data_IF_530243567514
#
_entry.id   IF_530243567514
#
_cell.length_a   1.000
_cell.length_b   1.000
_cell.length_c   1.000
_cell.angle_alpha   90.00
_cell.angle_beta   90.00
_cell.angle_gamma   90.00
#
_symmetry.space_group_name_H-M   'P 1'
#
loop_
_entity.id
_entity.type
_entity.pdbx_description
1 polymer ?
#
# COMPACT_ATOMS: atom_id res chain seq x y z
N UNK A 1 18.10 29.41 10.90
CA UNK A 1 18.74 30.78 10.53
C UNK A 1 19.33 29.91 8.83
N UNK A 2 18.86 30.42 8.21
CA UNK A 2 19.82 30.52 6.88
C UNK A 2 18.86 31.63 5.68
N UNK A 3 19.51 32.74 5.55
CA UNK A 3 18.84 33.89 4.51
C UNK A 3 19.59 33.23 3.09
N UNK A 4 17.76 33.06 2.43
CA UNK A 4 17.98 33.55 1.00
C UNK A 4 17.67 34.83 0.49
N UNK A 5 18.43 35.26 -0.23
CA UNK A 5 18.38 37.07 -0.82
C UNK A 5 17.45 36.99 -2.31
N UNK A 6 16.37 37.21 -2.00
CA UNK A 6 15.39 37.74 -3.04
C UNK A 6 15.86 39.32 -3.42
N UNK A 7 16.47 39.42 -4.72
CA UNK A 7 16.96 40.48 -4.98
C UNK A 7 15.89 41.36 -6.21
N UNK A 8 14.93 42.30 -5.30
CA UNK A 8 14.15 43.08 -6.28
C UNK A 8 14.27 44.23 -6.34
N UNK A 9 14.88 45.26 -7.58
CA UNK A 9 15.32 46.62 -7.51
C UNK A 9 14.20 47.56 -7.93
N UNK A 10 13.57 48.54 -7.17
CA UNK A 10 13.10 49.50 -7.77
C UNK A 10 13.15 50.81 -6.42
N UNK A 11 14.04 51.80 -7.35
CA UNK A 11 14.00 53.35 -6.65
C UNK A 11 13.20 53.98 -6.51
N UNK A 12 12.79 54.39 -5.38
CA UNK A 12 11.71 55.41 -5.26
C UNK A 12 11.55 55.81 -4.01
N UNK A 13 12.26 57.09 -3.55
CA UNK A 13 12.21 57.70 -1.91
C UNK A 13 10.34 58.24 -1.54
N UNK A 14 10.03 57.73 -0.62
CA UNK A 14 9.00 58.70 -0.10
C UNK A 14 8.50 58.06 1.61
N UNK A 15 9.05 59.19 2.33
CA UNK A 15 8.34 59.22 3.29
C UNK A 15 7.70 58.37 4.47
N UNK A 16 8.09 58.05 5.58
CA UNK A 16 7.59 57.56 6.48
C UNK A 16 6.61 57.47 7.05
N UNK A 17 5.47 57.19 7.44
CA UNK A 17 4.37 56.85 8.05
C UNK A 17 4.21 55.57 8.16
N UNK A 18 4.93 54.46 8.93
CA UNK A 18 4.35 53.36 9.62
C UNK A 18 3.63 53.06 10.53
N UNK A 19 2.07 52.99 9.62
CA UNK A 19 0.84 52.79 10.21
C UNK A 19 0.93 50.96 10.17
N UNK A 20 1.80 50.48 11.25
CA UNK A 20 1.62 49.42 11.70
C UNK A 20 0.29 48.95 11.55
N UNK A 21 -0.51 48.10 10.41
CA UNK A 21 -1.61 47.15 10.03
C UNK A 21 -0.81 46.12 10.61
N UNK A 22 -1.36 45.50 11.96
CA UNK A 22 -1.25 44.12 12.33
C UNK A 22 -2.60 43.85 11.71
N UNK A 23 -1.86 43.06 10.25
CA UNK A 23 -3.36 42.24 9.73
C UNK A 23 -2.60 41.01 10.74
N UNK A 24 -3.43 40.95 11.47
CA UNK A 24 -4.04 39.37 12.38
C UNK A 24 -4.21 38.13 11.39
N UNK A 25 -3.09 37.92 10.54
CA UNK A 25 -3.29 37.03 9.97
C UNK A 25 -3.23 35.79 11.19
N UNK A 26 -5.04 35.07 11.26
CA UNK A 26 -5.60 33.94 12.04
C UNK A 26 -4.76 33.26 11.91
N UNK A 27 -3.61 32.79 13.04
CA UNK A 27 -3.02 31.53 12.69
C UNK A 27 -4.21 30.59 12.96
N UNK A 28 -4.16 30.08 11.55
CA UNK A 28 -4.76 28.96 11.26
C UNK A 28 -4.86 27.76 12.96
N UNK A 29 -5.82 27.97 13.90
CA UNK A 29 -5.87 26.84 15.05
C UNK A 29 -5.80 25.50 14.12
N UNK A 30 -4.85 24.74 14.75
CA UNK A 30 -5.00 22.91 14.03
C UNK A 30 -6.59 22.54 14.58
N UNK A 31 -7.25 22.47 13.73
CA UNK A 31 -8.75 21.86 14.48
C UNK A 31 -8.51 20.38 13.64
N UNK A 32 -8.74 19.77 14.89
CA UNK A 32 -8.78 18.20 14.83
C UNK A 32 -10.05 17.97 14.62
N UNK A 33 -9.90 16.40 13.71
CA UNK A 33 -11.52 16.34 13.52
C UNK A 33 -11.60 15.14 12.46
N UNK A 34 -12.41 14.33 12.15
CA UNK A 34 -12.58 13.87 10.81
C UNK A 34 -13.11 14.79 9.45
N UNK A 35 -11.88 14.69 8.85
CA UNK A 35 -11.84 14.97 7.33
C UNK A 35 -12.47 14.49 6.41
N UNK A 36 -13.07 13.45 6.29
CA UNK A 36 -13.62 12.67 5.50
C UNK A 36 -14.85 12.99 4.81
N UNK A 37 -15.53 14.19 3.66
CA UNK A 37 -16.66 14.25 3.81
C UNK A 37 -17.47 13.21 3.70
N UNK A 38 -17.84 12.38 3.59
CA UNK A 38 -18.32 10.68 3.23
C UNK A 38 -18.83 10.14 4.67
N UNK A 39 -18.12 10.34 5.97
CA UNK A 39 -18.13 10.24 7.35
C UNK A 39 -19.17 11.13 7.61
N UNK A 40 -19.74 10.34 8.76
CA UNK A 40 -21.06 10.96 9.18
C UNK A 40 -20.84 11.77 10.44
N UNK A 41 -19.61 12.00 10.79
CA UNK A 41 -19.14 13.07 11.84
C UNK A 41 -17.56 14.11 10.87
N UNK A 42 -18.13 14.42 9.58
CA UNK A 42 -17.31 14.71 8.80
C UNK A 42 -17.09 16.23 9.51
N UNK A 43 -16.02 16.64 9.82
CA UNK A 43 -15.87 18.42 10.15
C UNK A 43 -14.93 19.29 9.26
N UNK A 44 -15.94 20.49 8.50
CA UNK A 44 -15.25 21.04 7.50
C UNK A 44 -14.29 21.75 7.74
N UNK A 45 -14.60 22.13 8.72
CA UNK A 45 -13.25 23.13 9.95
C UNK A 45 -11.91 21.96 9.53
N UNK A 46 -11.81 21.07 10.08
CA UNK A 46 -11.10 20.10 10.67
C UNK A 46 -9.64 20.55 9.50
N UNK A 47 -8.68 20.84 9.80
CA UNK A 47 -7.22 21.18 9.24
C UNK A 47 -6.31 20.07 9.79
N UNK A 48 -6.66 19.28 10.59
CA UNK A 48 -5.76 17.64 10.72
C UNK A 48 -6.50 16.46 11.02
N UNK A 49 -6.33 15.38 10.23
CA UNK A 49 -7.46 13.75 10.56
C UNK A 49 -6.58 13.64 12.21
N UNK A 50 -8.16 13.16 12.73
CA UNK A 50 -7.43 12.60 14.34
C UNK A 50 -7.62 11.09 13.50
N UNK A 51 -8.39 10.72 13.12
CA UNK A 51 -8.75 8.93 12.71
C UNK A 51 -10.00 8.38 12.81
N UNK A 52 -10.49 9.78 13.48
CA UNK A 52 -12.07 9.75 14.09
C UNK A 52 -13.31 9.48 13.26
N UNK A 53 -13.26 9.48 11.88
CA UNK A 53 -14.16 9.72 11.35
C UNK A 53 -14.92 8.15 11.42
N UNK A 54 -16.24 8.25 11.41
CA UNK A 54 -17.18 7.07 11.71
C UNK A 54 -18.00 6.73 10.22
N UNK A 55 -18.38 5.76 9.93
CA UNK A 55 -19.04 5.26 8.72
C UNK A 55 -20.60 4.47 9.43
N UNK A 56 -21.25 4.15 8.81
CA UNK A 56 -22.41 3.55 8.30
C UNK A 56 -22.43 2.04 7.99
N UNK A 57 -22.16 0.59 8.80
CA UNK A 57 -21.96 -0.47 8.67
C UNK A 57 -22.50 -0.91 6.36
N UNK A 58 -21.41 -1.17 6.00
CA UNK A 58 -21.41 -1.01 4.61
C UNK A 58 -21.13 -2.51 3.91
N UNK A 59 -22.86 -3.42 3.47
CA UNK A 59 -22.41 -4.46 3.11
C UNK A 59 -22.18 -4.58 1.82
N UNK A 60 -20.98 -5.07 1.13
CA UNK A 60 -20.68 -5.05 -0.35
C UNK A 60 -20.25 -6.36 -0.67
N UNK A 61 -20.67 -6.68 -1.73
CA UNK A 61 -20.42 -7.93 -2.43
C UNK A 61 -19.68 -7.57 -3.84
N UNK A 62 -18.36 -8.20 -3.62
CA UNK A 62 -17.45 -8.12 -4.89
C UNK A 62 -18.18 -8.91 -5.84
N UNK A 63 -17.61 -8.78 -7.33
CA UNK A 63 -17.87 -9.33 -8.41
C UNK A 63 -17.40 -10.50 -8.76
N UNK A 64 -18.10 -11.69 -9.00
CA UNK A 64 -17.02 -12.89 -9.27
C UNK A 64 -16.43 -12.18 -10.66
N UNK A 65 -15.21 -12.42 -10.93
CA UNK A 65 -14.55 -12.93 -12.35
C UNK A 65 -14.14 -13.69 -12.79
N UNK A 66 -14.33 -15.41 -11.63
CA UNK A 66 -13.54 -16.23 -12.22
C UNK A 66 -13.89 -17.55 -11.08
N UNK A 67 -14.53 -18.19 -11.70
CA UNK A 67 -15.38 -19.61 -10.59
C UNK A 67 -15.42 -20.64 -11.54
N UNK A 68 -14.60 -21.58 -11.52
CA UNK A 68 -13.24 -21.95 -10.35
C UNK A 68 -11.97 -21.10 -10.72
N UNK A 69 -11.65 -20.56 -9.84
CA UNK A 69 -9.95 -20.47 -10.32
C UNK A 69 -9.00 -21.73 -11.10
N UNK A 70 -7.68 -21.58 -11.71
CA UNK A 70 -7.53 -22.75 -12.05
C UNK A 70 -6.86 -23.56 -11.22
N UNK A 71 -7.21 -25.25 -11.55
CA UNK A 71 -6.67 -26.01 -10.49
C UNK A 71 -4.79 -26.29 -10.04
N UNK A 72 -3.95 -25.30 -10.99
CA UNK A 72 -2.91 -24.74 -10.18
C UNK A 72 -2.24 -24.27 -9.35
N UNK A 73 -3.90 -23.32 -9.30
CA UNK A 73 -3.79 -21.88 -8.21
C UNK A 73 -5.02 -22.48 -6.95
N UNK A 74 -4.38 -23.49 -6.32
CA UNK A 74 -5.32 -23.83 -5.57
C UNK A 74 -5.65 -23.13 -3.80
N UNK A 75 -4.28 -22.70 -4.04
CA UNK A 75 -4.45 -21.97 -2.65
C UNK A 75 -4.04 -20.49 -2.79
N UNK A 76 -4.69 -19.79 -3.13
CA UNK A 76 -3.90 -18.68 -3.64
C UNK A 76 -3.99 -17.26 -2.54
N UNK A 77 -3.50 -17.28 -1.70
CA UNK A 77 -2.63 -16.64 -0.78
C UNK A 77 -2.66 -15.18 -0.97
N UNK A 78 -1.52 -14.69 -2.69
CA UNK A 78 -1.39 -13.63 -2.36
C UNK A 78 -1.67 -12.85 -3.54
N UNK A 79 -2.17 -12.10 -4.12
CA UNK A 79 -2.68 -11.37 -4.89
C UNK A 79 -1.50 -9.99 -5.34
N UNK A 80 -0.58 -9.84 -6.44
CA UNK A 80 -0.31 -8.87 -6.68
C UNK A 80 -0.24 -8.56 -7.93
N UNK A 81 -0.42 -6.96 -8.76
CA UNK A 81 -0.81 -6.51 -9.94
C UNK A 81 0.86 -6.51 -10.38
N UNK A 82 1.72 -6.48 -11.43
CA UNK A 82 2.86 -5.86 -11.98
C UNK A 82 2.50 -5.66 -13.02
N UNK A 83 2.53 -5.06 -13.97
CA UNK A 83 2.19 -4.15 -14.92
C UNK A 83 0.56 -3.99 -15.21
N UNK A 84 -0.13 -4.77 -16.41
CA UNK A 84 -1.11 -5.18 -16.70
C UNK A 84 -1.65 -6.54 -16.52
N UNK A 85 -0.72 -7.06 -15.67
CA UNK A 85 -0.89 -9.02 -15.39
C UNK A 85 -1.24 -9.07 -13.42
N UNK A 86 -2.06 -9.93 -13.49
CA UNK A 86 -2.40 -10.20 -11.98
C UNK A 86 -1.09 -11.37 -11.70
N UNK A 87 -0.65 -11.32 -10.93
CA UNK A 87 0.15 -12.49 -9.77
C UNK A 87 -0.06 -13.06 -8.97
N UNK A 88 -0.10 -14.52 -8.49
CA UNK A 88 -0.72 -15.17 -7.24
C UNK A 88 0.53 -16.32 -7.18
N UNK A 89 0.38 -16.99 -6.22
CA UNK A 89 1.06 -18.59 -5.59
C UNK A 89 0.49 -18.86 -4.64
N UNK A 90 0.27 -20.43 -4.41
CA UNK A 90 0.01 -21.44 -3.75
C UNK A 90 0.89 -20.82 -2.12
N UNK A 91 -0.34 -21.02 -1.22
CA UNK A 91 0.20 -21.36 0.04
C UNK A 91 1.44 -21.82 0.46
N UNK A 92 1.22 -23.20 0.76
CA UNK A 92 2.21 -24.04 1.24
C UNK A 92 2.64 -25.35 1.01
N UNK A 93 3.64 -25.94 1.62
CA UNK A 93 3.86 -27.29 0.82
C UNK A 93 3.77 -27.56 -0.78
N UNK A 94 3.60 -26.95 -1.46
CA UNK A 94 4.21 -26.54 -2.97
C UNK A 94 4.83 -26.12 -3.61
N UNK A 95 5.23 -26.23 -4.79
CA UNK A 95 6.08 -25.22 -5.63
C UNK A 95 6.50 -24.07 -5.39
N UNK A 96 8.09 -23.50 -4.42
CA UNK A 96 8.06 -22.45 -4.85
C UNK A 96 8.12 -21.30 -5.74
N UNK A 97 7.46 -20.87 -6.43
CA UNK A 97 6.46 -20.36 -7.85
C UNK A 97 5.70 -19.45 -7.53
N UNK A 98 5.64 -18.51 -8.22
CA UNK A 98 4.36 -17.29 -8.89
C UNK A 98 4.21 -17.56 -10.46
N UNK A 99 2.87 -17.17 -10.20
CA UNK A 99 2.17 -17.31 -11.27
C UNK A 99 1.40 -15.81 -12.05
N UNK A 100 1.69 -16.21 -13.40
CA UNK A 100 1.36 -14.87 -13.94
C UNK A 100 -0.36 -15.07 -14.71
N UNK A 101 -1.29 -14.45 -14.43
CA UNK A 101 -2.95 -14.48 -15.15
C UNK A 101 -2.76 -13.30 -15.86
N UNK A 102 -3.85 -13.38 -16.96
CA UNK A 102 -3.91 -12.36 -18.04
C UNK A 102 -5.16 -12.21 -17.51
N UNK A 103 -5.86 -10.34 -16.84
CA UNK A 103 -6.46 -9.75 -16.25
C UNK A 103 -7.57 -9.93 -17.50
N UNK A 104 -8.11 -9.96 -18.45
CA UNK A 104 -8.84 -10.21 -19.27
C UNK A 104 -9.78 -11.62 -19.63
N UNK A 105 -8.76 -12.65 -20.20
CA UNK A 105 -8.98 -14.04 -20.23
C UNK A 105 -8.78 -14.82 -18.94
N UNK A 106 -8.31 -14.32 -17.95
CA UNK A 106 -7.82 -14.90 -16.76
C UNK A 106 -7.47 -16.26 -16.80
N UNK A 107 -6.70 -16.60 -17.94
CA UNK A 107 -5.75 -17.59 -18.04
C UNK A 107 -4.36 -17.30 -17.01
N UNK A 108 -4.14 -18.49 -16.59
CA UNK A 108 -2.49 -18.95 -16.38
C UNK A 108 -1.63 -18.34 -17.40
N UNK A 109 -0.79 -17.42 -17.31
CA UNK A 109 -0.01 -17.72 -18.77
C UNK A 109 1.37 -18.07 -18.56
N UNK A 110 2.24 -17.71 -17.41
CA UNK A 110 3.33 -17.94 -17.31
C UNK A 110 3.40 -18.86 -15.49
N UNK A 111 4.48 -19.79 -15.42
CA UNK A 111 4.93 -20.37 -14.19
C UNK A 111 6.11 -19.60 -13.88
N UNK A 112 6.68 -19.29 -12.72
CA UNK A 112 7.59 -18.51 -12.45
C UNK A 112 8.22 -18.91 -11.03
N UNK A 113 9.15 -19.96 -11.29
CA UNK A 113 9.76 -20.84 -10.30
C UNK A 113 10.79 -19.95 -9.50
N UNK A 114 11.32 -20.17 -7.79
CA UNK A 114 12.52 -19.54 -7.67
C UNK A 114 13.50 -20.10 -7.02
N UNK A 115 14.97 -20.37 -7.99
CA UNK A 115 15.84 -21.67 -7.09
C UNK A 115 16.43 -21.44 -6.04
N UNK A 116 16.11 -22.03 -5.38
CA UNK A 116 16.50 -22.19 -3.46
C UNK A 116 15.47 -21.94 -2.55
N UNK A 117 14.36 -21.39 -3.32
CA UNK A 117 13.13 -20.81 -2.23
C UNK A 117 12.64 -22.24 -1.86
N UNK A 118 12.26 -22.39 -0.96
CA UNK A 118 11.22 -23.52 -0.22
C UNK A 118 10.03 -22.35 0.06
N UNK A 119 8.93 -23.56 -0.50
CA UNK A 119 7.53 -22.67 0.20
C UNK A 119 7.25 -23.21 1.03
N UNK A 120 7.32 -22.82 2.41
CA UNK A 120 7.44 -23.17 3.81
C UNK A 120 5.48 -22.87 4.25
N UNK A 121 5.35 -21.68 4.03
CA UNK A 121 4.20 -20.36 4.62
C UNK A 121 4.45 -19.55 4.20
N UNK A 122 4.06 -19.41 2.87
CA UNK A 122 4.00 -18.30 1.80
C UNK A 122 2.58 -17.14 1.90
N UNK A 123 2.79 -16.40 2.45
CA UNK A 123 0.98 -15.65 2.47
C UNK A 123 0.78 -14.25 1.51
N UNK A 124 1.67 -13.67 1.63
CA UNK A 124 1.70 -12.45 0.53
C UNK A 124 2.70 -12.24 -0.02
N UNK A 125 2.20 -11.14 -1.02
CA UNK A 125 3.16 -10.56 -2.33
C UNK A 125 3.17 -9.26 -2.32
N UNK A 126 3.99 -8.49 -2.29
CA UNK A 126 4.26 -7.16 -3.00
C UNK A 126 5.32 -6.93 -4.02
N UNK A 127 4.82 -5.90 -4.95
CA UNK A 127 5.56 -5.02 -5.44
C UNK A 127 5.89 -3.47 -5.84
N UNK A 128 7.15 -3.22 -6.44
CA UNK A 128 7.44 -1.64 -5.92
C UNK A 128 7.73 -1.13 -7.05
N UNK A 129 7.21 -1.88 -8.14
CA UNK A 129 7.76 -1.50 -10.05
C UNK A 129 8.88 -1.74 -9.97
N UNK A 130 9.60 -2.53 -9.70
CA UNK A 130 11.09 -3.26 -10.14
C UNK A 130 10.98 -4.31 -9.52
N UNK A 131 10.69 -4.61 -8.31
CA UNK A 131 11.44 -6.11 -7.82
C UNK A 131 9.98 -6.68 -6.55
N UNK A 132 9.67 -7.74 -7.05
CA UNK A 132 9.04 -8.51 -6.11
C UNK A 132 9.30 -9.02 -4.60
N UNK A 133 8.21 -8.99 -3.71
CA UNK A 133 8.52 -9.22 -2.73
C UNK A 133 7.60 -10.31 -1.96
N UNK A 134 7.95 -11.82 -1.70
CA UNK A 134 7.33 -12.78 -1.40
C UNK A 134 7.33 -13.30 0.10
N UNK A 135 6.32 -13.09 0.82
CA UNK A 135 6.49 -13.61 2.47
C UNK A 135 6.33 -14.96 2.47
N UNK A 136 7.37 -14.99 3.65
CA UNK A 136 7.86 -17.20 3.46
C UNK A 136 7.55 -16.51 5.27
N UNK A 137 6.34 -16.34 5.70
CA UNK A 137 6.45 -15.88 7.16
C UNK A 137 4.94 -16.25 7.71
N UNK A 138 4.10 -16.82 7.48
CA UNK A 138 3.33 -17.78 8.23
C UNK A 138 3.54 -18.22 9.19
N UNK A 139 3.39 -18.59 10.48
CA UNK A 139 3.38 -19.11 11.91
C UNK A 139 2.49 -19.10 12.38
N UNK A 140 1.22 -19.62 11.61
CA UNK A 140 0.20 -19.91 12.90
C UNK A 140 0.38 -21.63 13.59
N UNK A 141 1.05 -22.56 12.93
CA UNK A 141 0.92 -24.18 13.07
C UNK A 141 1.23 -23.96 14.48
N UNK A 142 2.29 -22.77 15.17
CA UNK A 142 3.22 -23.38 16.38
C UNK A 142 3.24 -21.68 16.61
N UNK A 143 3.41 -20.80 16.44
CA UNK A 143 4.15 -19.33 16.89
C UNK A 143 5.59 -19.33 16.75
N UNK A 144 6.17 -20.59 16.39
CA UNK A 144 7.50 -20.89 16.65
C UNK A 144 8.55 -20.97 15.83
N UNK A 145 8.16 -20.38 14.76
CA UNK A 145 9.33 -20.36 13.39
C UNK A 145 10.23 -19.16 13.69
N UNK A 146 11.19 -20.08 13.59
CA UNK A 146 12.70 -18.83 13.41
C UNK A 146 13.45 -18.41 12.39
N UNK A 147 12.81 -19.09 11.39
CA UNK A 147 12.95 -18.66 9.71
C UNK A 147 11.99 -17.62 8.86
N UNK A 148 11.26 -16.26 9.42
CA UNK A 148 10.58 -15.49 8.86
C UNK A 148 11.13 -15.14 7.92
N UNK A 149 11.02 -14.87 6.37
CA UNK A 149 11.63 -14.23 4.99
C UNK A 149 11.02 -13.80 4.43
N UNK A 150 11.35 -12.97 3.61
CA UNK A 150 10.94 -11.92 2.35
C UNK A 150 11.82 -12.66 1.08
N UNK A 151 11.62 -13.38 0.08
CA UNK A 151 12.04 -13.12 -1.26
C UNK A 151 11.88 -12.20 -1.75
N UNK A 152 13.22 -11.78 -2.02
CA UNK A 152 12.92 -10.32 -3.33
C UNK A 152 13.79 -10.61 -4.36
N UNK A 153 12.87 -10.35 -5.95
CA UNK A 153 13.93 -10.74 -7.37
C UNK A 153 13.44 -9.55 -8.10
N UNK A 154 14.12 -9.05 -8.68
CA UNK A 154 13.59 -7.95 -9.77
C UNK A 154 12.25 -8.98 -10.81
N UNK A 155 11.41 -7.60 -11.47
CA UNK A 155 10.36 -8.05 -12.64
C UNK A 155 11.35 -8.24 -13.82
N UNK A 156 12.60 -7.98 -14.34
CA UNK A 156 13.18 -7.95 -15.08
C UNK A 156 14.39 -9.14 -15.52
N UNK A 157 13.89 -10.14 -14.16
CA UNK A 157 14.70 -10.91 -14.16
C UNK A 157 13.70 -12.35 -15.22
N UNK A 158 12.36 -12.04 -15.17
CA UNK A 158 10.80 -12.33 -15.85
C UNK A 158 10.90 -11.97 -17.14
N UNK A 159 11.56 -13.21 -18.30
CA UNK A 159 11.13 -13.41 -19.56
C UNK A 159 9.92 -13.15 -20.05
N UNK A 160 9.65 -12.84 -21.15
CA UNK A 160 8.54 -12.53 -22.25
C UNK A 160 7.70 -13.88 -21.79
N UNK A 161 6.36 -13.75 -21.51
CA UNK A 161 5.74 -15.14 -21.17
C UNK A 161 5.02 -16.07 -22.62
N UNK A 162 5.12 -15.03 -23.62
CA UNK A 162 4.49 -16.08 -25.08
C UNK A 162 6.18 -17.12 -25.02
N UNK A 163 6.56 -16.38 -25.27
CA UNK A 163 8.26 -17.33 -25.55
C UNK A 163 8.79 -18.50 -24.77
N UNK A 164 8.33 -17.84 -23.30
CA UNK A 164 9.02 -18.44 -21.80
C UNK A 164 7.61 -19.11 -20.70
N UNK A 165 6.84 -19.79 -20.86
CA UNK A 165 5.53 -20.09 -20.23
C UNK A 165 6.08 -20.94 -18.82
N UNK A 166 7.28 -21.57 -18.84
CA UNK A 166 7.85 -22.15 -17.34
C UNK A 166 9.41 -21.54 -17.59
N UNK A 167 9.82 -20.79 -16.45
CA UNK A 167 10.93 -20.12 -16.15
C UNK A 167 11.46 -20.45 -14.52
N UNK A 168 12.41 -20.47 -14.77
CA UNK A 168 13.04 -20.35 -12.82
C UNK A 168 14.30 -19.32 -12.92
N UNK A 169 13.73 -18.41 -11.99
CA UNK A 169 14.94 -17.36 -11.85
C UNK A 169 16.00 -17.94 -10.87
N UNK A 170 17.20 -17.68 -11.57
CA UNK A 170 18.79 -18.16 -10.75
C UNK A 170 18.50 -17.98 -9.31
N UNK A 171 19.12 -18.82 -8.09
CA UNK A 171 18.83 -18.21 -7.23
C UNK A 171 20.38 -17.07 -6.48
N UNK A 172 21.13 -16.92 -7.61
CA UNK A 172 21.78 -15.55 -7.69
C UNK A 172 21.18 -14.29 -7.61
N UNK A 173 19.84 -14.22 -8.29
CA UNK A 173 18.38 -13.04 -8.51
C UNK A 173 17.82 -13.16 -7.57
N UNK A 174 17.47 -13.89 -6.54
CA UNK A 174 16.54 -13.64 -5.42
C UNK A 174 17.73 -12.96 -3.87
N UNK A 175 17.32 -12.43 -3.87
CA UNK A 175 17.66 -11.64 -2.21
C UNK A 175 17.22 -12.34 -1.35
N UNK A 176 17.39 -12.51 -0.12
CA UNK A 176 16.10 -12.88 0.96
C UNK A 176 16.72 -11.69 2.23
N UNK A 177 15.67 -11.58 2.83
CA UNK A 177 15.05 -10.31 3.82
C UNK A 177 14.55 -11.15 5.04
N UNK A 178 15.20 -11.64 6.14
CA UNK A 178 14.91 -12.24 7.04
C UNK A 178 14.86 -10.97 8.30
N UNK A 179 13.84 -11.37 9.24
CA UNK A 179 13.40 -11.10 10.01
C UNK A 179 12.65 -11.85 11.15
N UNK A 180 13.19 -11.04 12.54
CA UNK A 180 12.05 -11.32 13.62
C UNK A 180 11.31 -9.92 14.38
N UNK A 181 10.49 -10.15 15.28
CA UNK A 181 9.77 -9.29 15.54
C UNK A 181 10.51 -8.92 17.08
N UNK A 182 10.76 -8.00 17.36
CA UNK A 182 10.95 -6.88 18.13
C UNK A 182 10.77 -7.38 19.72
N UNK A 183 9.47 -7.65 19.59
CA UNK A 183 8.74 -7.56 20.85
C UNK A 183 7.90 -9.48 21.23
N UNK A 184 8.40 -10.05 20.34
CA UNK A 184 8.46 -11.77 20.45
C UNK A 184 10.00 -12.38 21.17
N UNK A 185 9.25 -12.87 22.28
CA UNK A 185 10.65 -13.66 22.94
C UNK A 185 11.31 -14.80 21.86
N UNK A 186 12.86 -14.69 22.12
CA UNK A 186 13.89 -15.52 21.06
C UNK A 186 14.51 -15.91 22.19
N UNK A 187 14.67 -17.43 21.64
CA UNK A 187 14.01 -18.26 20.86
C UNK A 187 12.29 -17.71 21.06
N UNK A 188 11.50 -18.34 20.32
CA UNK A 188 10.20 -18.05 20.34
C UNK A 188 9.61 -19.58 20.92
N UNK A 189 8.83 -19.47 21.74
CA UNK A 189 8.15 -20.80 22.47
C UNK A 189 7.06 -20.86 21.93
N UNK A 190 7.08 -22.05 21.35
CA UNK A 190 6.03 -23.02 20.50
C UNK A 190 4.67 -23.17 21.30
N UNK A 191 3.17 -23.05 20.38
CA UNK A 191 1.96 -22.69 21.34
C UNK A 191 1.23 -23.97 20.33
N UNK A 192 0.37 -24.35 20.77
CA UNK A 192 -0.46 -25.02 19.79
C UNK A 192 -1.12 -24.50 18.62
N UNK A 193 -1.39 -25.02 17.60
CA UNK A 193 -2.13 -24.19 16.13
C UNK A 193 -3.29 -23.06 16.27
N UNK A 194 -2.23 -22.62 15.61
CA UNK A 194 -3.83 -20.76 15.97
C UNK A 194 -3.85 -20.49 17.07
N UNK A 195 -2.71 -20.37 17.73
CA UNK A 195 -2.38 -19.76 19.18
C UNK A 195 -1.42 -18.61 19.30
N UNK A 196 -1.13 -17.75 18.41
CA UNK A 196 0.04 -16.88 18.39
C UNK A 196 -0.81 -15.51 17.50
N UNK A 197 0.10 -14.50 18.64
CA UNK A 197 0.45 -13.59 18.35
C UNK A 197 1.15 -12.82 16.87
N UNK A 198 1.97 -13.56 16.67
CA UNK A 198 3.15 -13.35 15.70
C UNK A 198 3.29 -14.32 14.62
N UNK A 199 1.40 -14.67 14.16
CA UNK A 199 1.48 -14.84 12.84
C UNK A 199 0.92 -14.09 12.11
N UNK A 200 2.01 -13.92 10.36
CA UNK A 200 2.12 -12.69 9.73
C UNK A 200 1.34 -13.23 8.59
N UNK A 201 0.04 -12.25 8.10
CA UNK A 201 0.00 -12.80 6.35
C UNK A 201 -0.41 -11.73 5.40
N UNK A 202 -0.02 -10.86 5.76
CA UNK A 202 -0.28 -9.45 4.92
C UNK A 202 0.75 -8.80 5.47
N UNK A 203 1.46 -7.97 3.80
CA UNK A 203 3.07 -6.99 3.40
C UNK A 203 2.26 -6.11 2.64
N UNK A 204 2.85 -4.72 2.64
CA UNK A 204 2.96 -4.06 1.66
C UNK A 204 4.25 -3.46 1.81
N UNK A 205 5.22 -2.72 0.41
CA UNK A 205 6.27 -2.24 0.56
C UNK A 205 5.53 -0.72 0.33
N UNK A 206 6.01 0.45 0.78
CA UNK A 206 6.04 1.17 1.12
C UNK A 206 7.03 2.38 1.16
N UNK A 207 7.12 3.34 0.61
CA UNK A 207 7.88 4.47 1.35
C UNK A 207 9.48 3.52 1.61
N UNK A 208 10.25 2.69 0.71
CA UNK A 208 11.28 2.00 0.60
C UNK A 208 11.47 1.25 2.33
N UNK A 209 10.44 0.59 2.66
CA UNK A 209 10.08 -0.09 3.66
C UNK A 209 9.26 -1.33 3.54
N UNK A 210 9.12 -2.41 4.50
CA UNK A 210 8.45 -3.56 4.12
C UNK A 210 7.35 -3.11 5.92
N UNK A 211 5.78 -3.23 5.16
CA UNK A 211 5.08 -3.00 6.03
C UNK A 211 4.43 -5.18 6.31
N UNK A 212 4.43 -4.69 7.68
CA UNK A 212 3.96 -6.19 7.84
C UNK A 212 2.70 -6.52 8.57
N UNK A 213 1.34 -7.02 8.61
CA UNK A 213 0.70 -6.90 9.42
C UNK A 213 0.08 -8.26 10.16
N UNK A 214 -0.14 -8.53 11.21
CA UNK A 214 -0.63 -10.00 11.83
C UNK A 214 -1.82 -10.53 12.06
N UNK A 215 -1.75 -11.73 11.56
CA UNK A 215 -2.56 -12.35 11.71
C UNK A 215 -3.21 -12.70 12.93
N UNK A 216 -3.44 -11.87 14.18
CA UNK A 216 -3.55 -12.45 15.21
C UNK A 216 -4.37 -13.55 15.89
N UNK A 217 -4.12 -14.19 16.21
CA UNK A 217 -4.67 -15.51 16.81
C UNK A 217 -5.77 -15.59 18.06
N UNK A 218 -5.19 -14.74 18.93
CA UNK A 218 -5.20 -15.03 20.37
C UNK A 218 -6.49 -13.33 20.25
N UNK A 219 -5.98 -12.02 20.02
CA UNK A 219 -6.65 -10.86 20.60
C UNK A 219 -7.80 -10.76 19.18
N UNK A 220 -7.88 -10.96 17.85
CA UNK A 220 -8.14 -10.46 16.69
C UNK A 220 -8.28 -9.24 17.08
N UNK A 221 -6.58 -8.78 16.62
CA UNK A 221 -6.54 -7.56 16.32
C UNK A 221 -5.42 -7.66 15.21
N UNK A 222 -4.73 -6.79 14.40
CA UNK A 222 -3.80 -6.67 13.54
C UNK A 222 -2.48 -5.63 14.50
N UNK A 223 -1.44 -6.35 14.20
CA UNK A 223 -0.14 -5.20 14.86
C UNK A 223 0.21 -4.94 13.15
N UNK A 224 0.66 -3.56 12.92
CA UNK A 224 1.64 -3.46 11.96
C UNK A 224 2.96 -3.21 12.61
N UNK A 225 3.50 -4.05 11.68
CA UNK A 225 5.14 -3.97 12.19
C UNK A 225 6.32 -3.21 11.18
N UNK A 226 7.11 -3.05 11.42
CA UNK A 226 8.08 -2.28 10.25
C UNK A 226 9.36 -2.77 9.59
N UNK A 227 9.69 -2.96 8.96
CA UNK A 227 11.21 -3.55 8.38
C UNK A 227 11.51 -2.62 7.72
N UNK A 228 13.16 -1.41 8.12
CA UNK A 228 13.55 -0.54 7.96
C UNK A 228 14.52 -0.88 7.01
N UNK A 229 13.90 -1.38 5.70
CA UNK A 229 15.44 -1.73 4.61
C UNK A 229 14.68 -2.51 3.52
N UNK A 230 15.19 -2.51 2.62
CA UNK A 230 14.82 -3.23 1.50
C UNK A 230 16.62 -4.30 0.62
N UNK A 231 17.39 -4.13 1.35
CA UNK A 231 18.45 -4.87 1.15
C UNK A 231 18.54 -6.59 1.69
N UNK A 232 19.47 -7.03 0.80
CA UNK A 232 19.11 -8.87 1.50
C UNK A 232 20.03 -8.33 2.94
N UNK A 233 19.56 -9.18 3.90
CA UNK A 233 19.81 -9.55 5.36
C UNK A 233 19.18 -9.93 6.45
N UNK A 234 19.59 -9.55 7.82
CA UNK A 234 18.88 -9.80 8.80
C UNK A 234 18.34 -8.54 9.58
N UNK A 235 16.83 -8.63 9.83
CA UNK A 235 16.10 -7.70 10.71
C UNK A 235 15.37 -7.83 11.53
N UNK A 236 15.22 -6.49 12.32
CA UNK A 236 14.23 -6.62 13.53
C UNK A 236 13.03 -5.57 13.02
N UNK A 237 11.84 -6.49 13.41
CA UNK A 237 10.69 -5.60 12.44
C UNK A 237 10.02 -5.35 14.12
N UNK A 238 9.79 -4.00 14.15
CA UNK A 238 9.30 -2.72 15.36
C UNK A 238 8.05 -2.76 15.16
N UNK A 239 6.95 -3.21 16.14
CA UNK A 239 5.68 -2.19 16.06
C UNK A 239 5.50 -1.20 16.44
N UNK A 240 4.68 -0.91 14.90
CA UNK A 240 4.27 0.69 15.36
C UNK A 240 2.67 1.23 16.05
N UNK A 241 2.22 -0.10 15.51
CA UNK A 241 0.54 0.49 15.95
C UNK A 241 -0.60 -0.98 15.88
N UNK A 242 -1.94 -1.02 16.38
CA UNK A 242 -2.22 -2.38 16.69
C UNK A 242 -3.81 -1.80 16.30
N UNK A 243 -4.29 -2.72 15.40
CA UNK A 243 -6.17 -2.47 15.04
C UNK A 243 -6.45 -3.31 15.95
N UNK A 244 -7.91 -2.73 16.20
CA UNK A 244 -9.20 -4.19 16.89
C UNK A 244 -9.36 -4.42 15.03
N UNK A 245 -9.83 -5.51 14.88
CA UNK A 245 -10.04 -5.94 13.70
C UNK A 245 -11.28 -6.29 13.65
N UNK A 246 -11.38 -7.28 14.68
CA UNK A 246 -12.57 -8.36 15.01
C UNK A 246 -12.93 -8.97 14.08
N UNK A 247 -11.61 -9.64 13.40
CA UNK A 247 -11.28 -10.50 12.05
C UNK A 247 -10.02 -10.92 11.85
N UNK A 248 -9.47 -12.32 11.49
CA UNK A 248 -8.35 -12.33 10.68
C UNK A 248 -7.83 -11.53 10.43
N UNK A 249 -6.67 -10.79 9.58
CA UNK A 249 -6.27 -10.24 8.89
C UNK A 249 -4.98 -11.24 7.57
N UNK A 250 -5.32 -11.18 6.43
CA UNK A 250 -5.17 -12.55 5.46
C UNK A 250 -4.05 -12.15 4.77
N UNK A 251 -4.42 -10.50 3.89
CA UNK A 251 -3.76 -10.07 3.21
C UNK A 251 -3.80 -8.09 3.43
N UNK A 252 -3.09 -7.96 2.74
CA UNK A 252 -2.97 -6.17 2.32
C UNK A 252 -2.16 -5.63 0.97
N UNK A 253 -3.16 -4.53 0.31
CA UNK A 253 -2.40 -3.71 -0.61
C UNK A 253 -2.30 -2.26 -0.99
N UNK A 254 -1.45 -1.53 -1.40
CA UNK A 254 -1.63 -0.38 -1.22
C UNK A 254 -2.30 -0.15 -2.74
N UNK A 255 -3.14 1.17 -2.64
CA UNK A 255 -3.68 1.75 -3.58
C UNK A 255 -3.02 2.57 -4.93
N UNK A 256 -2.57 2.50 -5.99
CA UNK A 256 -1.62 2.34 -6.85
C UNK A 256 -2.24 4.04 -7.38
N UNK A 257 -0.84 4.97 -6.75
CA UNK A 257 -0.36 6.26 -6.89
C UNK A 257 -1.68 7.07 -5.71
N UNK A 258 -2.14 5.99 -5.51
CA UNK A 258 -2.78 7.20 -3.76
C UNK A 258 -2.31 6.31 -2.29
N UNK A 259 -2.19 7.25 -1.34
CA UNK A 259 -2.37 7.11 0.26
C UNK A 259 -3.68 6.14 0.27
N UNK A 260 -4.08 5.14 -0.18
CA UNK A 260 -4.86 3.88 0.47
C UNK A 260 -3.72 2.83 0.67
N UNK A 261 -4.46 2.40 2.07
CA UNK A 261 -4.19 0.68 1.99
C UNK A 261 -5.89 -0.01 2.25
N UNK A 262 -5.50 -0.97 1.45
CA UNK A 262 -6.47 -2.44 2.42
C UNK A 262 -6.46 -3.41 2.67
N UNK A 263 -7.15 -3.64 4.04
CA UNK A 263 -6.81 -4.87 4.67
C UNK A 263 -7.61 -5.76 4.22
N UNK A 264 -7.83 -6.84 3.96
CA UNK A 264 -8.30 -8.04 4.33
C UNK A 264 -8.55 -8.84 4.99
N UNK A 265 -9.64 -9.89 5.64
CA UNK A 265 -9.91 -10.98 6.55
C UNK A 265 -11.21 -11.50 6.46
N UNK A 266 -10.99 -12.61 7.60
CA UNK A 266 -12.37 -12.96 7.84
C UNK A 266 -12.42 -13.47 9.36
N UNK A 267 -13.62 -14.15 9.85
CA UNK A 267 -13.94 -14.50 10.84
C UNK A 267 -13.65 -15.92 10.88
N UNK A 268 -12.55 -16.50 11.93
CA UNK A 268 -12.95 -17.87 12.10
C UNK A 268 -13.88 -18.73 12.61
N UNK A 269 -15.12 -18.02 12.59
CA UNK A 269 -16.48 -18.96 12.57
C UNK A 269 -17.82 -19.09 12.02
N UNK A 270 -17.96 -20.36 11.44
CA UNK A 270 -18.79 -20.78 10.25
C UNK A 270 -20.05 -19.74 10.72
N UNK A 271 -20.18 -18.75 8.77
CA UNK A 271 -20.14 -19.70 7.93
C UNK A 271 -18.96 -18.49 7.18
N UNK A 272 -18.04 -17.71 8.32
CA UNK A 272 -16.79 -17.30 7.43
C UNK A 272 -17.25 -15.90 7.25
N UNK A 273 -17.61 -15.23 8.02
CA UNK A 273 -18.08 -13.39 7.29
C UNK A 273 -16.47 -13.06 6.94
N UNK A 274 -16.17 -12.32 5.76
CA UNK A 274 -15.28 -11.74 5.35
C UNK A 274 -15.87 -10.41 5.67
N UNK A 275 -14.46 -9.53 5.85
CA UNK A 275 -14.47 -8.04 5.74
C UNK A 275 -13.06 -7.17 5.13
N UNK A 276 -13.62 -6.32 4.61
CA UNK A 276 -12.05 -4.95 4.35
C UNK A 276 -12.07 -4.23 4.82
N UNK A 277 -10.80 -3.55 5.15
CA UNK A 277 -10.86 -2.03 5.67
C UNK A 277 -10.19 -1.45 4.75
N UNK A 278 -10.90 -0.30 4.23
CA UNK A 278 -9.90 0.80 3.69
C UNK A 278 -9.42 2.10 4.66
N UNK A 279 -7.84 2.04 4.29
CA UNK A 279 -7.10 3.08 5.68
C UNK A 279 -6.52 3.94 4.41
N UNK A 280 -7.27 5.32 4.89
CA UNK A 280 -6.93 6.90 4.22
C UNK A 280 -6.42 7.74 4.72
N UNK A 281 -5.98 9.03 4.68
CA UNK A 281 -5.48 10.21 5.37
C UNK A 281 -4.79 9.68 6.40
N UNK A 282 -4.15 8.60 6.29
CA UNK A 282 -3.22 8.07 7.15
C UNK A 282 -1.63 9.05 7.18
N UNK A 283 -1.03 9.16 8.28
CA UNK A 283 0.28 10.18 8.41
C UNK A 283 1.58 8.89 8.60
N UNK A 284 2.55 9.47 8.14
CA UNK A 284 4.09 9.51 9.11
C UNK A 284 4.35 7.85 8.84
N UNK A 285 3.73 6.97 7.63
CA UNK A 285 3.92 5.79 7.36
C UNK A 285 3.06 5.05 8.57
N UNK A 286 2.14 5.55 9.45
CA UNK A 286 1.45 4.81 10.50
C UNK A 286 -0.19 5.05 9.77
N UNK A 287 -0.57 3.60 9.27
CA UNK A 287 -1.70 3.31 8.43
C UNK A 287 -2.81 3.47 9.46
N UNK A 288 -2.93 3.03 10.85
CA UNK A 288 -4.18 2.97 11.83
C UNK A 288 -4.33 4.78 12.63
N UNK A 289 -3.23 5.46 12.08
CA UNK A 289 -3.96 6.70 12.78
C UNK A 289 -4.75 7.60 12.06
N UNK A 290 -5.01 6.63 10.40
CA UNK A 290 -6.14 7.78 9.03
C UNK A 290 -7.45 7.16 9.90
N UNK A 291 -8.26 7.44 8.55
CA UNK A 291 -9.38 7.46 8.59
C UNK A 291 -9.88 5.47 8.15
N UNK A 292 -10.76 5.03 8.84
CA UNK A 292 -11.12 3.35 8.57
C UNK A 292 -12.38 3.30 8.32
N UNK A 293 -12.39 2.48 6.95
CA UNK A 293 -13.84 2.27 7.12
C UNK A 293 -13.88 0.77 6.62
N UNK A 294 -14.72 0.50 7.03
CA UNK A 294 -15.10 -1.39 6.71
C UNK A 294 -16.32 -1.40 5.83
N UNK A 295 -15.72 -2.64 4.91
CA UNK A 295 -16.94 -3.14 4.47
C UNK A 295 -17.21 -4.79 4.68
N UNK A 296 -18.91 -5.31 5.07
CA UNK A 296 -18.58 -6.45 5.49
C UNK A 296 -18.86 -6.98 4.22
N UNK A 297 -18.32 -8.36 3.76
CA UNK A 297 -18.32 -9.00 2.55
C UNK A 297 -19.18 -10.28 2.94
N UNK A 298 -19.20 -10.48 1.58
CA UNK A 298 -20.24 -12.30 2.00
C UNK A 298 -19.20 -13.12 2.62
N UNK A 299 -19.94 -14.54 3.06
CA UNK A 299 -19.52 -15.63 3.62
C UNK A 299 -18.91 -16.40 2.70
N UNK A 300 -17.81 -17.44 3.29
CA UNK A 300 -17.25 -18.45 2.71
C UNK A 300 -18.02 -18.43 1.75
N UNK A 301 -19.53 -18.98 1.52
CA UNK A 301 -20.20 -20.18 0.58
C UNK A 301 -20.26 -18.96 -0.60
N UNK A 302 -19.94 -17.80 -0.61
CA UNK A 302 -20.03 -16.83 -1.39
C UNK A 302 -18.62 -16.57 -2.37
N UNK A 303 -17.47 -15.88 -1.42
CA UNK A 303 -16.21 -15.41 -1.54
C UNK A 303 -15.50 -16.23 -1.79
N UNK A 304 -15.47 -17.62 -1.18
CA UNK A 304 -14.16 -18.35 -0.88
C UNK A 304 -14.13 -17.90 0.74
N UNK A 305 -12.92 -18.26 0.95
CA UNK A 305 -11.81 -18.26 1.94
C UNK A 305 -10.83 -17.01 1.52
N UNK A 306 -11.05 -15.97 1.60
CA UNK A 306 -10.60 -14.52 0.98
C UNK A 306 -9.32 -14.38 1.51
N UNK A 307 -8.23 -14.73 1.20
CA UNK A 307 -6.85 -14.84 1.34
C UNK A 307 -5.37 -13.58 0.38
N UNK A 308 -6.21 -13.02 -0.68
CA UNK A 308 -5.44 -12.23 -1.28
C UNK A 308 -6.62 -11.23 -1.80
N UNK A 309 -5.91 -9.73 -1.72
CA UNK A 309 -6.20 -8.80 -2.19
C UNK A 309 -5.17 -7.72 -3.37
N UNK A 310 -5.66 -7.05 -4.10
CA UNK A 310 -4.59 -6.13 -4.73
C UNK A 310 -5.68 -5.25 -5.43
N UNK A 311 -4.52 -4.23 -5.86
CA UNK A 311 -5.23 -3.09 -6.58
C UNK A 311 -4.68 -3.00 -7.79
N UNK A 312 -5.70 -2.51 -8.99
CA UNK A 312 -5.15 -2.68 -10.43
C UNK A 312 -5.25 -1.03 -10.57
N UNK A 313 -5.95 0.03 -10.17
CA UNK A 313 -6.26 1.49 -10.23
C UNK A 313 -6.02 1.54 -9.09
N UNK A 314 -6.81 3.28 -8.83
CA UNK A 314 -6.72 3.87 -7.56
C UNK A 314 -7.67 3.29 -6.87
N UNK A 315 -8.94 2.75 -7.01
CA UNK A 315 -10.43 2.63 -6.35
C UNK A 315 -10.96 0.75 -6.70
N UNK A 316 -10.03 0.43 -8.13
CA UNK A 316 -10.14 -1.33 -8.47
C UNK A 316 -9.51 -1.83 -8.12
N UNK A 317 -9.80 -3.58 -7.98
CA UNK A 317 -8.94 -4.28 -7.91
C UNK A 317 -9.63 -5.31 -8.03
N UNK A 318 -8.57 -6.79 -6.98
CA UNK A 318 -8.78 -8.43 -7.29
C UNK A 318 -8.90 -8.63 -5.73
N UNK A 319 -9.64 -9.50 -5.54
CA UNK A 319 -9.93 -10.27 -4.23
C UNK A 319 -9.75 -12.22 -4.40
N UNK A 320 -8.46 -12.73 -4.14
CA UNK A 320 -8.87 -14.26 -4.63
C UNK A 320 -9.36 -15.06 -3.35
N UNK A 321 -9.16 -16.17 -3.57
CA UNK A 321 -10.08 -17.18 -2.29
C UNK A 321 -8.67 -18.35 -2.26
N UNK A 322 -8.54 -19.07 -1.10
CA UNK A 322 -8.31 -20.21 -0.77
C UNK A 322 -9.42 -21.30 -1.13
N UNK A 323 -9.13 -22.81 -1.55
CA UNK A 323 -9.67 -23.95 -1.47
C UNK A 323 -9.89 -24.10 0.09
N UNK A 324 -11.50 -23.71 0.32
CA UNK A 324 -11.86 -24.01 1.63
C UNK A 324 -12.30 -25.55 1.80
N UNK A 325 -11.47 -26.46 2.30
CA UNK A 325 -11.52 -28.19 2.74
C UNK A 325 -12.51 -27.94 3.33
N UNK A 326 -12.94 -27.56 4.13
CA UNK A 326 -14.06 -28.28 5.47
C UNK A 326 -15.54 -28.33 3.94
N UNK A 327 -15.79 -27.37 3.42
CA UNK A 327 -17.08 -27.92 2.22
C UNK A 327 -16.52 -28.18 0.80
N UNK A 328 -15.45 -27.88 0.66
CA UNK A 328 -15.12 -28.12 -0.50
C UNK A 328 -15.48 -27.02 -1.89
N UNK A 329 -15.02 -25.65 -1.05
CA UNK A 329 -15.19 -24.54 -1.94
C UNK A 329 -14.10 -24.18 -2.35
N UNK A 330 -13.86 -24.39 -4.29
CA UNK A 330 -12.88 -24.32 -4.54
C UNK A 330 -12.56 -22.46 -4.90
N UNK A 331 -11.38 -22.34 -4.95
CA UNK A 331 -10.97 -20.66 -4.82
C UNK A 331 -11.29 -19.97 -6.18
N UNK A 332 -11.75 -19.01 -5.51
CA UNK A 332 -12.14 -17.84 -6.97
C UNK A 332 -11.13 -16.57 -6.77
N UNK A 333 -11.51 -15.62 -8.17
CA UNK A 333 -11.44 -14.54 -8.20
C UNK A 333 -12.29 -13.35 -8.27
N UNK A 334 -12.23 -12.46 -7.37
CA UNK A 334 -13.73 -11.59 -7.55
C UNK A 334 -13.13 -9.74 -7.80
N UNK A 335 -13.70 -9.29 -8.65
CA UNK A 335 -13.10 -7.65 -8.15
C UNK A 335 -14.11 -6.64 -7.68
N UNK A 336 -13.43 -5.66 -6.76
CA UNK A 336 -13.92 -4.42 -6.35
C UNK A 336 -13.61 -3.26 -7.14
N UNK A 337 -14.67 -2.52 -6.79
CA UNK A 337 -14.48 -0.94 -6.90
C UNK A 337 -14.84 -0.10 -5.94
N UNK A 338 -14.23 0.64 -5.06
CA UNK A 338 -14.05 1.73 -3.94
C UNK A 338 -14.98 2.58 -4.05
N UNK A 339 -14.74 3.02 -5.88
CA UNK A 339 -14.39 4.64 -5.97
C UNK A 339 -15.89 5.62 -5.22
N UNK A 340 -16.96 5.16 -5.31
CA UNK A 340 -18.15 5.09 -4.23
C UNK A 340 -17.93 5.60 -3.15
N UNK A 341 -16.62 5.09 -2.58
CA UNK A 341 -16.83 5.19 -0.93
C UNK A 341 -15.60 5.95 -0.84
N UNK A 342 -14.38 6.49 -1.32
CA UNK A 342 -13.64 6.95 -1.27
C UNK A 342 -13.74 8.61 -1.75
N UNK A 343 -13.12 9.54 -1.55
CA UNK A 343 -13.11 10.78 -1.98
C UNK A 343 -11.94 11.31 -1.57
N UNK A 344 -11.11 12.22 -2.37
CA UNK A 344 -10.09 13.20 -2.25
C UNK A 344 -8.70 12.57 -1.71
N UNK A 345 -8.67 11.59 -2.30
CA UNK A 345 -7.67 10.62 -2.24
C UNK A 345 -6.26 10.83 -2.41
N UNK A 346 -5.75 11.25 -0.98
CA UNK A 346 -3.96 11.87 -1.48
C UNK A 346 -2.91 11.32 -1.80
N UNK A 347 -1.72 11.80 -2.85
CA UNK A 347 -1.29 11.13 -3.06
C UNK A 347 0.10 11.56 -2.80
N UNK A 348 1.22 10.41 -3.68
CA UNK A 348 2.28 11.47 -3.87
C UNK A 348 3.20 11.83 -5.16
N UNK A 349 3.69 12.29 -5.05
CA UNK A 349 3.90 12.91 -6.75
C UNK A 349 5.34 12.73 -6.85
N UNK A 350 6.49 12.19 -7.62
CA UNK A 350 7.34 12.41 -8.17
C UNK A 350 7.87 13.05 -9.50
N UNK A 351 8.68 14.53 -9.24
CA UNK A 351 9.50 14.86 -10.51
C UNK A 351 10.79 14.30 -10.58
N UNK A 352 11.06 13.84 -11.60
CA UNK A 352 12.08 12.88 -11.14
C UNK A 352 12.85 13.29 -13.08
N UNK A 353 12.44 14.10 -14.04
CA UNK A 353 13.11 14.47 -15.15
C UNK A 353 13.60 16.04 -15.07
N UNK A 354 13.63 16.42 -16.32
CA UNK A 354 13.98 17.75 -16.65
C UNK A 354 13.22 18.31 -17.37
N UNK A 355 13.23 19.18 -17.31
CA UNK A 355 12.24 20.45 -18.12
C UNK A 355 10.89 20.89 -17.48
N UNK A 356 9.62 20.65 -18.47
CA UNK A 356 8.42 21.36 -18.45
C UNK A 356 7.29 20.44 -16.91
N UNK A 357 6.88 20.83 -15.98
CA UNK A 357 5.58 20.43 -15.11
C UNK A 357 4.54 19.19 -16.24
N UNK A 358 4.30 19.84 -17.28
CA UNK A 358 3.22 19.09 -17.93
C UNK A 358 3.56 18.30 -18.87
N UNK A 359 5.14 17.99 -18.82
CA UNK A 359 5.31 16.35 -19.51
C UNK A 359 5.34 15.28 -18.63
N UNK A 360 4.60 14.61 -19.16
CA UNK A 360 4.48 13.31 -18.31
C UNK A 360 5.85 12.61 -17.88
N UNK A 361 6.57 12.50 -19.10
CA UNK A 361 7.85 11.77 -19.43
C UNK A 361 8.98 12.56 -17.92
N UNK A 362 8.40 13.63 -17.79
CA UNK A 362 9.32 14.13 -16.08
C UNK A 362 8.79 13.63 -15.14
N UNK A 363 7.39 12.70 -14.74
CA UNK A 363 6.82 12.11 -13.63
C UNK A 363 7.19 10.57 -13.45
N UNK A 364 7.55 10.54 -12.29
CA UNK A 364 7.19 8.91 -11.77
C UNK A 364 6.09 8.17 -12.45
N UNK A 365 6.11 7.21 -13.10
CA UNK A 365 5.09 6.57 -13.88
C UNK A 365 4.02 7.37 -14.63
N UNK A 366 4.90 8.36 -15.32
CA UNK A 366 3.72 9.57 -16.20
C UNK A 366 2.80 9.93 -15.46
N UNK A 367 2.55 10.43 -14.46
CA UNK A 367 1.66 10.93 -13.52
C UNK A 367 1.93 12.38 -13.20
N UNK A 368 1.36 12.83 -13.56
CA UNK A 368 1.55 14.56 -13.94
C UNK A 368 0.23 15.06 -12.92
N UNK A 369 0.93 15.76 -11.81
CA UNK A 369 -0.42 16.18 -10.51
C UNK A 369 -1.62 17.29 -11.45
N UNK A 370 -2.50 16.30 -10.78
CA UNK A 370 -3.64 17.67 -11.09
C UNK A 370 -3.51 19.25 -10.55
N UNK A 371 -4.13 20.27 -11.55
CA UNK A 371 -3.61 21.44 -11.47
C UNK A 371 -4.05 22.14 -10.21
N UNK A 372 -4.76 21.54 -9.65
CA UNK A 372 -5.20 21.69 -7.75
C UNK A 372 -4.96 20.30 -7.26
N UNK A 373 -4.01 20.72 -6.29
CA UNK A 373 -3.95 19.37 -5.31
C UNK A 373 -4.55 18.69 -4.26
N UNK A 374 -4.83 17.56 -4.21
CA UNK A 374 -5.51 17.21 -3.01
C UNK A 374 -4.86 17.64 -1.85
N UNK A 375 -5.34 17.91 0.20
CA UNK A 375 -4.95 18.54 0.85
C UNK A 375 -4.48 16.60 1.16
N UNK A 376 -3.50 17.00 2.09
CA UNK A 376 -2.68 15.53 2.62
C UNK A 376 -1.46 14.80 0.91
N UNK A 377 -1.64 15.50 0.13
CA UNK A 377 -1.00 14.93 -1.02
C UNK A 377 0.27 15.34 -1.04
N UNK A 378 1.38 14.70 -1.84
CA UNK A 378 2.58 15.16 -1.56
C UNK A 378 3.04 15.68 -2.86
N UNK A 379 3.97 16.48 -3.38
CA UNK A 379 4.95 16.59 -4.78
C UNK A 379 6.61 16.63 -4.13
N UNK A 380 7.28 15.63 -4.46
CA UNK A 380 8.77 15.43 -4.83
C UNK A 380 9.15 16.22 -5.85
N UNK A 381 10.07 17.08 -6.24
CA UNK A 381 10.54 17.64 -7.12
C UNK A 381 12.31 17.26 -6.63
N UNK A 382 12.64 16.11 -7.44
CA UNK A 382 13.92 15.73 -7.40
C UNK A 382 14.35 15.51 -8.77
N UNK A 383 14.82 16.59 -9.64
CA UNK A 383 15.23 16.34 -10.93
C UNK A 383 16.45 15.48 -11.26
N UNK A 384 17.16 15.00 -11.98
CA UNK A 384 18.19 14.45 -12.63
C UNK A 384 19.37 15.20 -12.39
N UNK A 385 20.68 15.30 -11.60
CA UNK A 385 21.59 16.18 -11.71
C UNK A 385 22.06 17.13 -12.53
N UNK A 386 21.59 18.55 -12.53
CA UNK A 386 22.39 19.71 -13.41
C UNK A 386 21.01 19.68 -14.10
N UNK A 387 19.95 19.02 -14.04
CA UNK A 387 18.48 19.17 -14.41
C UNK A 387 17.39 20.16 -13.74
N UNK A 388 16.40 20.76 -14.07
CA UNK A 388 15.61 21.79 -13.35
C UNK A 388 13.80 21.18 -13.91
N UNK A 389 13.14 21.35 -12.47
CA UNK A 389 11.38 21.19 -13.08
C UNK A 389 11.11 22.46 -13.19
N UNK A 390 10.24 23.13 -14.61
CA UNK A 390 10.08 23.95 -14.81
C UNK A 390 8.50 24.04 -14.45
N UNK A 391 7.76 24.47 -13.58
CA UNK A 391 6.60 24.79 -13.56
C UNK A 391 5.96 25.81 -14.70
N UNK A 392 5.51 25.39 -15.75
CA UNK A 392 5.04 26.14 -17.08
C UNK A 392 3.31 26.29 -16.99
N UNK A 393 2.99 26.05 -15.76
CA UNK A 393 1.33 25.99 -15.82
C UNK A 393 0.45 26.69 -14.29
N UNK A 394 -0.48 27.04 -14.54
CA UNK A 394 -0.74 27.75 -13.16
C UNK A 394 -0.97 26.70 -12.36
N UNK A 395 -0.88 26.44 -10.80
CA UNK A 395 -1.00 25.29 -10.32
C UNK A 395 -1.13 25.62 -8.65
N UNK A 396 -1.89 24.78 -8.12
CA UNK A 396 -2.76 25.07 -6.50
C UNK A 396 -1.97 24.42 -5.68
N UNK A 397 -1.67 24.60 -4.80
CA UNK A 397 -1.20 23.60 -3.66
C UNK A 397 -2.19 23.55 -2.86
N UNK A 398 -3.34 22.94 -2.18
CA UNK A 398 -4.29 22.87 -1.36
C UNK A 398 -3.76 23.15 0.23
N UNK A 399 -4.52 23.77 0.78
CA UNK A 399 -4.20 23.39 2.38
C UNK A 399 -3.75 22.43 2.84
N UNK A 400 -2.74 21.80 3.26
CA UNK A 400 -1.81 20.78 4.06
C UNK A 400 -1.55 19.65 2.83
N UNK A 401 -1.47 20.15 1.63
CA UNK A 401 -0.67 19.30 0.69
C UNK A 401 0.95 19.82 0.90
N UNK A 402 1.59 19.09 0.79
CA UNK A 402 3.13 19.67 0.50
C UNK A 402 3.83 19.56 -0.78
N UNK A 403 4.55 20.42 -1.13
CA UNK A 403 5.20 21.02 -1.80
C UNK A 403 6.77 21.14 -1.73
N UNK A 404 7.92 19.82 -2.01
CA UNK A 404 9.07 19.55 -1.66
C UNK A 404 10.35 20.11 -2.61
N UNK A 405 10.99 20.39 -2.87
CA UNK A 405 12.30 20.50 -3.14
C UNK A 405 13.46 19.58 -2.86
N UNK A 406 14.08 18.55 -3.32
CA UNK A 406 15.30 18.24 -3.23
C UNK A 406 16.31 19.03 -3.04
N UNK A 407 16.94 18.67 -1.91
CA UNK A 407 18.22 19.81 -1.46
C UNK A 407 19.01 19.67 -3.06
N UNK A 408 19.54 21.32 -3.10
CA UNK A 408 20.20 21.36 -4.44
C UNK A 408 20.06 21.17 -5.52
N UNK A 409 18.58 21.12 -5.55
CA UNK A 409 17.92 20.95 -7.19
C UNK A 409 17.20 21.96 -7.78
N UNK A 410 16.89 22.23 -8.69
CA UNK A 410 16.08 23.31 -9.34
C UNK A 410 14.86 23.36 -9.79
N UNK A 411 13.45 24.01 -8.59
CA UNK A 411 12.42 24.57 -9.18
C UNK A 411 12.27 25.54 -9.93
N UNK A 412 12.02 26.19 -11.40
CA UNK A 412 11.51 27.23 -11.77
C UNK A 412 10.21 27.42 -12.16
N UNK A 413 9.67 28.72 -11.05
CA UNK A 413 8.01 29.11 -11.54
C UNK A 413 7.98 30.05 -12.84
N UNK A 414 7.98 29.54 -13.74
CA UNK A 414 7.42 30.46 -14.91
C UNK A 414 5.40 30.50 -15.52
N UNK A 415 4.75 29.02 -14.98
CA UNK A 415 3.49 29.88 -14.89
C UNK A 415 3.11 30.18 -13.04
N UNK A 416 2.27 29.96 -12.73
CA UNK A 416 1.32 30.70 -11.61
C UNK A 416 1.69 29.95 -10.58
N UNK A 417 2.20 29.62 -9.40
CA UNK A 417 1.98 29.36 -8.34
C UNK A 417 1.16 29.68 -6.82
N UNK A 418 0.06 28.98 -6.74
CA UNK A 418 -0.95 29.45 -5.65
C UNK A 418 -0.78 28.55 -4.12
N UNK A 419 -0.68 29.09 -3.03
CA UNK A 419 -0.15 28.43 -1.85
C UNK A 419 -1.57 28.68 -1.02
N UNK A 420 -2.04 27.46 -0.93
CA UNK A 420 -3.37 28.12 0.64
C UNK A 420 -3.32 27.44 1.32
#
# INVERSE_FOLDING_TARGET
MITTRIIISYTINLILMLLVLFESHPLCGQVYGCRDPLANNYNPSATINNGSCTYNSTSYTPIIKVDPLSDTLIESSGLQMAGNFLWSFNDGGGAAAIYRMDTITNMLLQKVSLSGAENIDWEDIAFDGIYFYIGDFGNNANGARTNLKIYKFPLSAIPDYISNPVVTIPAGQINIINFSYSDQQQPPLPTINNNTKFDCEAMIVDGGKIHLFTKNWIDITTTHYEINGLAPGNYIAYPLETLITNYLVTAADKSIGKKMVALLGYKNTFPGLHYMHLLTDYNGGNYFNGNKRQFDLPNVLIVGQAEGICFKTATYGYISSDYFVPLSIKPKLHAFDVSNFVSNLAATYNFIGNGNWNDPNNWVNNIVPPATIEPGSEIMIDPAPGGQCVLNISYTVSAGAKLTVNTTKNFVIQGNLILQ
#
